data_IF_932157457206
#
_entry.id   IF_932157457206
#
_cell.length_a   1.000
_cell.length_b   1.000
_cell.length_c   1.000
_cell.angle_alpha   90.00
_cell.angle_beta   90.00
_cell.angle_gamma   90.00
#
_symmetry.space_group_name_H-M   'P 1'
#
loop_
_entity.id
_entity.type
_entity.pdbx_description
1 polymer ?
#
# COMPACT_ATOMS: atom_id res chain seq x y z
N UNK A 1 3.20 -5.84 66.90
CA UNK A 1 2.26 -7.08 66.59
C UNK A 1 2.02 -6.06 64.78
N UNK A 2 1.70 -4.90 64.64
CA UNK A 2 1.81 -3.84 63.77
C UNK A 2 2.51 -4.10 62.12
N UNK A 3 3.91 -4.27 63.20
CA UNK A 3 5.15 -4.18 62.04
C UNK A 3 5.20 -5.57 61.17
N UNK A 4 5.03 -6.85 61.86
CA UNK A 4 5.22 -7.90 61.11
C UNK A 4 3.72 -8.09 60.11
N UNK A 5 2.73 -7.49 60.33
CA UNK A 5 1.37 -7.63 59.22
C UNK A 5 1.85 -6.20 58.19
N UNK A 6 2.43 -5.56 58.26
CA UNK A 6 3.37 -4.65 57.36
C UNK A 6 4.28 -4.98 56.33
N UNK A 7 5.14 -5.72 57.00
CA UNK A 7 6.14 -6.77 56.69
C UNK A 7 5.63 -7.78 55.48
N UNK A 8 4.78 -8.45 56.03
CA UNK A 8 3.62 -9.62 55.13
C UNK A 8 2.72 -9.08 54.04
N UNK A 9 2.20 -7.73 53.82
CA UNK A 9 1.77 -6.77 52.81
C UNK A 9 2.66 -6.66 51.91
N UNK A 10 3.83 -6.21 52.57
CA UNK A 10 5.08 -5.82 51.68
C UNK A 10 5.64 -6.74 50.63
N UNK A 11 5.67 -8.10 51.03
CA UNK A 11 6.03 -9.27 50.93
C UNK A 11 5.23 -9.91 49.50
N UNK A 12 3.91 -9.02 49.24
CA UNK A 12 2.97 -9.83 48.56
C UNK A 12 2.64 -8.83 47.54
N UNK A 13 3.60 -7.67 47.63
CA UNK A 13 4.00 -7.13 46.22
C UNK A 13 4.49 -7.66 45.23
N UNK A 14 5.35 -8.37 45.32
CA UNK A 14 5.88 -9.01 44.90
C UNK A 14 4.93 -10.21 43.86
N UNK A 15 4.02 -10.33 44.29
CA UNK A 15 3.24 -11.59 43.61
C UNK A 15 2.11 -10.06 43.17
N UNK A 16 2.94 -9.20 42.12
CA UNK A 16 2.27 -8.66 41.54
C UNK A 16 2.98 -9.73 40.04
N UNK A 17 1.15 -10.03 39.81
CA UNK A 17 1.13 -11.37 39.00
C UNK A 17 1.64 -11.52 38.05
N UNK A 18 2.54 -12.23 37.38
CA UNK A 18 3.07 -12.32 35.81
C UNK A 18 1.77 -12.27 34.99
N UNK A 19 1.35 -10.87 34.81
CA UNK A 19 0.62 -10.47 33.96
C UNK A 19 1.24 -9.94 32.41
N UNK A 20 0.44 -10.73 31.27
CA UNK A 20 1.02 -10.20 30.23
C UNK A 20 -0.40 -8.83 29.58
N UNK A 21 0.19 -8.59 28.55
CA UNK A 21 -0.44 -7.29 27.64
C UNK A 21 -0.63 -7.76 26.77
N UNK A 22 -1.39 -7.80 25.82
CA UNK A 22 -1.87 -8.05 24.51
C UNK A 22 -2.15 -6.57 23.97
N UNK A 23 -1.78 -5.89 23.30
CA UNK A 23 -1.98 -4.12 22.66
C UNK A 23 -2.00 -4.24 21.48
N UNK A 24 -3.11 -3.94 20.85
CA UNK A 24 -3.64 -3.93 19.47
C UNK A 24 -4.24 -2.24 19.34
N UNK A 25 -2.92 -1.49 18.77
CA UNK A 25 -3.09 -0.03 18.31
C UNK A 25 -3.78 1.08 20.01
N UNK A 26 -4.37 0.73 20.65
CA UNK A 26 -5.42 1.92 21.52
C UNK A 26 -6.15 0.31 22.37
N UNK A 27 -6.32 -0.64 22.01
CA UNK A 27 -6.50 -1.80 22.69
C UNK A 27 -5.53 -2.57 23.67
N UNK A 28 -6.31 -2.77 24.68
CA UNK A 28 -5.17 -3.31 25.72
C UNK A 28 -6.43 -4.88 26.13
N UNK A 29 -5.22 -5.84 26.42
CA UNK A 29 -6.09 -7.27 26.96
C UNK A 29 -4.81 -7.48 27.74
N UNK A 30 -5.42 -7.39 29.13
CA UNK A 30 -4.43 -7.67 30.61
C UNK A 30 -4.99 -9.27 31.17
N UNK A 31 -4.15 -10.04 30.76
CA UNK A 31 -4.62 -11.39 31.40
C UNK A 31 -3.05 -11.93 32.37
N UNK A 32 -3.43 -12.79 33.15
CA UNK A 32 -2.34 -13.37 33.98
C UNK A 32 -2.08 -15.05 33.40
N UNK A 33 -3.01 -15.73 32.68
CA UNK A 33 -2.88 -16.68 32.70
C UNK A 33 -3.56 -17.30 30.58
N UNK A 34 -2.81 -18.22 30.04
CA UNK A 34 -3.33 -18.95 28.97
C UNK A 34 -4.31 -20.07 29.12
N UNK A 35 -5.84 -19.53 29.14
CA UNK A 35 -7.03 -20.59 28.84
C UNK A 35 -7.42 -20.18 28.05
N UNK A 36 -8.70 -20.91 28.01
CA UNK A 36 -9.82 -21.03 26.37
C UNK A 36 -10.34 -19.20 26.49
N UNK A 37 -11.24 -18.84 27.74
CA UNK A 37 -11.23 -17.52 27.70
C UNK A 37 -10.65 -16.49 27.15
N UNK A 38 -9.25 -16.27 27.75
CA UNK A 38 -8.01 -15.31 27.37
C UNK A 38 -8.16 -15.57 26.22
N UNK A 39 -7.31 -16.61 25.60
CA UNK A 39 -7.57 -17.30 24.07
C UNK A 39 -8.87 -16.69 23.17
N UNK A 40 -10.02 -16.49 23.32
CA UNK A 40 -10.65 -16.60 22.74
C UNK A 40 -11.00 -14.70 22.90
N UNK A 41 -11.07 -14.82 23.87
CA UNK A 41 -11.00 -12.59 23.43
C UNK A 41 -9.46 -12.52 22.95
N UNK A 42 -8.64 -12.73 23.13
CA UNK A 42 -7.20 -12.31 21.93
C UNK A 42 -8.13 -12.42 20.53
N UNK A 43 -8.31 -13.58 20.71
CA UNK A 43 -8.52 -14.02 18.72
C UNK A 43 -9.82 -13.53 18.25
N UNK A 44 -10.36 -13.14 19.26
CA UNK A 44 -11.75 -12.31 19.15
C UNK A 44 -11.40 -11.39 18.05
N UNK A 45 -11.04 -10.40 19.60
CA UNK A 45 -10.78 -8.71 19.53
C UNK A 45 -9.68 -8.82 18.18
N UNK A 46 -8.83 -10.07 17.77
CA UNK A 46 -7.87 -9.44 17.00
C UNK A 46 -8.52 -9.53 15.58
N UNK A 47 -9.05 -10.49 15.00
CA UNK A 47 -9.89 -10.82 13.99
C UNK A 47 -10.91 -9.54 13.93
N UNK A 48 -11.60 -8.94 14.48
CA UNK A 48 -12.34 -8.17 14.58
C UNK A 48 -11.92 -6.86 14.54
N UNK A 49 -11.12 -6.85 14.81
CA UNK A 49 -9.67 -5.61 14.67
C UNK A 49 -9.17 -5.42 13.41
N UNK A 50 -8.86 -6.40 12.94
CA UNK A 50 -8.47 -6.42 11.34
C UNK A 50 -9.20 -6.76 10.48
N UNK A 51 -10.52 -6.35 10.99
CA UNK A 51 -11.70 -6.81 10.08
C UNK A 51 -11.54 -8.16 9.19
N UNK A 52 -11.02 -9.23 9.64
CA UNK A 52 -11.01 -10.18 8.57
C UNK A 52 -12.58 -10.84 8.28
N UNK A 53 -12.69 -11.39 7.39
CA UNK A 53 -13.55 -12.26 6.94
C UNK A 53 -13.51 -13.81 7.66
N UNK A 54 -12.37 -14.21 8.19
CA UNK A 54 -12.47 -15.19 8.79
C UNK A 54 -12.74 -15.09 10.41
N UNK A 55 -13.77 -15.45 10.61
CA UNK A 55 -14.29 -15.38 12.31
C UNK A 55 -13.41 -16.73 12.49
N UNK A 56 -13.46 -16.23 14.30
CA UNK A 56 -13.34 -17.53 15.10
C UNK A 56 -14.52 -18.35 15.11
N UNK A 57 -13.94 -19.77 15.16
CA UNK A 57 -14.83 -20.48 15.20
C UNK A 57 -14.91 -21.32 17.16
N UNK A 58 -15.90 -21.46 17.63
CA UNK A 58 -15.68 -22.22 18.98
C UNK A 58 -16.87 -23.43 19.16
N UNK A 59 -16.38 -24.39 20.00
CA UNK A 59 -17.15 -25.50 20.58
C UNK A 59 -16.18 -26.46 21.13
N UNK A 60 -17.34 -27.63 21.64
CA UNK A 60 -16.61 -28.65 22.86
C UNK A 60 -16.98 -29.91 22.11
N UNK A 61 -15.71 -30.82 22.35
CA UNK A 61 -15.58 -32.01 21.99
C UNK A 61 -15.16 -33.08 23.12
N UNK A 62 -16.03 -33.66 23.92
CA UNK A 62 -16.00 -33.97 24.78
C UNK A 62 -15.74 -33.49 26.16
N UNK A 63 -14.43 -33.19 26.38
CA UNK A 63 -14.55 -32.72 27.49
C UNK A 63 -13.11 -31.43 27.46
N UNK A 64 -12.98 -31.15 26.19
CA UNK A 64 -12.03 -30.38 25.78
C UNK A 64 -13.13 -29.23 24.57
N UNK A 65 -12.87 -27.68 25.14
CA UNK A 65 -13.32 -26.55 24.73
C UNK A 65 -12.50 -26.28 23.48
N UNK A 66 -12.49 -25.59 22.24
CA UNK A 66 -11.74 -25.51 21.14
C UNK A 66 -12.46 -23.92 20.64
N UNK A 67 -10.82 -23.81 20.14
CA UNK A 67 -11.10 -22.46 19.11
C UNK A 67 -10.29 -22.98 17.80
N UNK A 68 -11.47 -22.38 16.82
CA UNK A 68 -11.12 -22.77 15.08
C UNK A 68 -10.74 -21.43 14.25
N UNK A 69 -9.26 -21.32 13.83
CA UNK A 69 -9.51 -19.78 12.96
C UNK A 69 -8.14 -20.20 12.22
N UNK A 70 -8.35 -19.72 11.18
CA UNK A 70 -7.60 -20.06 9.85
C UNK A 70 -6.90 -21.23 9.99
N UNK A 71 -7.79 -22.28 9.60
CA UNK A 71 -7.41 -23.85 9.87
C UNK A 71 -6.71 -24.07 10.71
N UNK A 72 -6.54 -23.91 11.93
CA UNK A 72 -6.17 -24.08 13.06
C UNK A 72 -6.42 -24.19 14.00
N UNK A 73 -6.59 -25.40 14.94
CA UNK A 73 -7.43 -25.65 15.80
C UNK A 73 -6.46 -25.97 17.00
N UNK A 74 -7.02 -25.11 18.29
CA UNK A 74 -6.45 -24.99 19.74
C UNK A 74 -7.32 -25.93 20.43
N UNK A 75 -7.38 -26.63 21.22
CA UNK A 75 -8.25 -27.12 22.07
C UNK A 75 -7.47 -27.18 23.63
N UNK A 76 -8.73 -26.98 24.68
CA UNK A 76 -8.41 -27.03 26.07
C UNK A 76 -9.23 -27.51 26.97
N UNK A 77 -8.07 -28.37 27.79
CA UNK A 77 -8.67 -29.03 28.87
C UNK A 77 -8.14 -28.50 30.45
N UNK A 78 -8.79 -29.21 31.28
CA UNK A 78 -8.29 -28.32 33.16
C UNK A 78 -6.53 -28.96 32.64
N UNK A 79 -5.78 -29.70 32.35
CA UNK A 79 -4.47 -29.77 32.63
C UNK A 79 -3.86 -29.56 30.98
N UNK A 80 -4.32 -29.80 29.72
CA UNK A 80 -3.35 -30.04 29.21
C UNK A 80 -4.25 -29.38 27.87
N UNK A 81 -3.39 -28.31 26.95
CA UNK A 81 -4.03 -27.76 25.52
C UNK A 81 -3.80 -28.33 24.08
N UNK A 82 -4.47 -28.60 23.64
CA UNK A 82 -3.91 -29.60 22.30
C UNK A 82 -3.65 -28.48 20.98
N UNK A 83 -2.59 -28.25 20.25
CA UNK A 83 -2.35 -27.25 19.25
C UNK A 83 -2.25 -28.03 18.35
N UNK A 84 -3.41 -28.35 17.36
CA UNK A 84 -3.55 -29.61 16.56
C UNK A 84 -3.59 -30.64 16.94
N UNK A 85 -3.00 -31.15 16.89
CA UNK A 85 -2.60 -32.68 17.51
C UNK A 85 -1.08 -32.86 18.42
N UNK A 86 -1.03 -31.57 18.66
CA UNK A 86 0.46 -31.52 19.57
C UNK A 86 -0.24 -31.33 21.20
N UNK A 87 -0.16 -32.24 22.05
CA UNK A 87 -0.05 -32.09 23.51
C UNK A 87 0.90 -31.17 24.52
N UNK A 88 0.37 -29.86 25.22
CA UNK A 88 0.93 -29.17 25.66
C UNK A 88 0.84 -29.09 27.32
N UNK A 89 1.08 -29.39 28.79
CA UNK A 89 1.09 -29.32 29.69
C UNK A 89 1.04 -27.83 30.14
N UNK A 90 2.08 -26.69 29.90
CA UNK A 90 2.01 -25.67 30.35
C UNK A 90 2.64 -24.72 28.48
N UNK A 91 1.26 -23.77 28.54
CA UNK A 91 1.28 -23.11 27.26
C UNK A 91 1.84 -21.66 27.36
N UNK A 92 2.52 -20.64 27.20
CA UNK A 92 3.22 -19.62 27.29
C UNK A 92 2.35 -18.48 26.23
N UNK A 93 2.12 -17.58 26.37
CA UNK A 93 1.31 -16.76 25.13
C UNK A 93 2.08 -16.83 23.61
N UNK A 94 3.17 -16.91 24.27
CA UNK A 94 4.01 -16.79 22.55
C UNK A 94 3.58 -18.59 22.17
N UNK A 95 3.87 -19.21 22.66
CA UNK A 95 2.89 -20.47 22.13
C UNK A 95 1.72 -19.92 21.03
N UNK A 96 1.21 -19.73 21.53
CA UNK A 96 -0.55 -19.15 21.02
C UNK A 96 -0.10 -18.45 20.02
N UNK A 97 0.55 -17.35 19.75
CA UNK A 97 0.62 -15.99 18.85
C UNK A 97 1.37 -16.82 17.98
N UNK A 98 2.09 -17.36 17.67
CA UNK A 98 3.29 -18.51 17.09
C UNK A 98 2.36 -19.43 16.57
N UNK A 99 1.75 -19.96 17.20
CA UNK A 99 0.66 -21.27 16.77
C UNK A 99 -0.33 -20.48 15.96
N UNK A 100 -0.75 -19.37 16.04
CA UNK A 100 -1.76 -18.75 14.98
C UNK A 100 -0.91 -17.88 13.76
N UNK A 101 0.00 -17.82 13.61
CA UNK A 101 1.51 -17.02 13.11
C UNK A 101 0.82 -15.64 13.13
N UNK A 102 0.59 -15.34 14.46
CA UNK A 102 0.18 -13.74 14.70
C UNK A 102 1.48 -13.12 15.14
N UNK A 103 2.16 -11.93 14.25
CA UNK A 103 3.33 -11.22 14.66
C UNK A 103 3.47 -10.36 15.85
N UNK A 104 4.20 -10.67 16.59
CA UNK A 104 4.15 -9.52 17.68
C UNK A 104 5.49 -8.95 17.92
N UNK A 105 5.54 -7.98 18.64
CA UNK A 105 6.87 -7.61 19.42
C UNK A 105 6.90 -7.71 21.29
N UNK A 106 7.79 -8.36 21.50
CA UNK A 106 7.61 -8.37 22.88
C UNK A 106 8.81 -7.54 23.72
N UNK A 107 8.01 -6.83 24.38
CA UNK A 107 8.80 -5.85 25.25
C UNK A 107 9.32 -6.38 26.73
N UNK A 108 10.07 -5.66 27.57
CA UNK A 108 10.67 -6.08 28.98
C UNK A 108 9.71 -6.15 29.79
N UNK A 109 8.49 -5.41 29.29
CA UNK A 109 7.90 -5.74 30.66
C UNK A 109 6.40 -6.44 30.19
N UNK A 110 6.89 -7.77 29.36
CA UNK A 110 5.82 -8.84 28.67
C UNK A 110 4.46 -7.92 28.11
N UNK A 111 4.74 -6.85 27.59
CA UNK A 111 3.88 -6.04 26.82
C UNK A 111 4.02 -6.92 25.24
N UNK A 112 3.03 -7.42 24.66
CA UNK A 112 3.24 -8.27 23.08
C UNK A 112 2.21 -7.21 22.26
N UNK A 113 2.80 -6.32 21.62
CA UNK A 113 2.64 -5.61 20.62
C UNK A 113 2.11 -6.37 19.11
N UNK A 114 0.89 -6.28 18.75
CA UNK A 114 0.35 -7.02 17.70
C UNK A 114 0.15 -6.00 16.72
N UNK A 115 0.12 -6.76 15.17
CA UNK A 115 -0.03 -5.35 13.88
C UNK A 115 -1.37 -5.30 14.18
N UNK A 116 -1.20 -3.78 13.75
CA UNK A 116 -1.99 -2.68 13.92
C UNK A 116 -3.27 -2.83 12.20
N UNK A 117 -1.91 -3.00 11.20
CA UNK A 117 -2.16 -2.90 9.89
C UNK A 117 -1.21 -4.63 9.34
N UNK A 118 -1.70 -5.34 8.40
CA UNK A 118 -1.15 -6.66 7.91
C UNK A 118 -1.49 -5.92 6.42
N UNK A 119 -0.38 -5.75 5.30
CA UNK A 119 -0.33 -5.85 4.21
C UNK A 119 -0.64 -7.04 3.89
N UNK A 120 -1.57 -7.56 2.89
CA UNK A 120 -1.54 -8.67 2.33
C UNK A 120 -0.62 -8.55 0.82
N UNK A 121 -0.95 -7.59 0.24
CA UNK A 121 -0.53 -7.47 -0.90
C UNK A 121 0.07 -5.81 -1.20
N UNK A 122 1.56 -5.82 -1.81
CA UNK A 122 1.90 -4.42 -2.15
C UNK A 122 2.71 -4.65 -3.74
N UNK A 123 2.16 -3.96 -4.70
CA UNK A 123 2.18 -3.92 -5.88
C UNK A 123 2.82 -2.14 -6.12
N UNK A 124 3.66 -2.52 -7.34
CA UNK A 124 4.37 -1.36 -7.91
C UNK A 124 3.84 -0.97 -9.21
N UNK A 125 3.64 0.00 -9.50
CA UNK A 125 2.92 -0.37 -10.84
C UNK A 125 4.04 1.14 -11.75
N UNK A 126 4.92 1.59 -11.09
CA UNK A 126 5.44 2.82 -11.63
C UNK A 126 5.67 4.24 -10.90
N UNK A 127 4.11 4.61 -11.34
CA UNK A 127 3.34 5.90 -10.99
C UNK A 127 2.54 5.75 -10.08
N UNK A 128 2.23 4.56 -9.30
CA UNK A 128 1.42 4.77 -8.27
C UNK A 128 1.77 3.01 -7.42
N UNK A 129 1.52 3.11 -6.37
CA UNK A 129 1.55 1.65 -5.72
C UNK A 129 -0.30 1.45 -5.07
N UNK A 130 -0.22 0.28 -5.20
CA UNK A 130 -1.83 -0.63 -4.82
C UNK A 130 -1.33 -1.41 -3.63
N UNK A 131 -1.67 -0.88 -2.42
CA UNK A 131 -1.56 -1.95 -1.00
C UNK A 131 -2.99 -2.21 -0.74
N UNK A 132 -2.86 -3.93 -0.65
CA UNK A 132 -4.09 -4.77 0.14
C UNK A 132 -3.85 -4.79 1.66
N UNK A 133 -4.83 -4.44 2.42
CA UNK A 133 -4.23 -4.73 3.89
C UNK A 133 -5.27 -5.06 4.37
N UNK A 134 -5.25 -5.63 6.04
CA UNK A 134 -6.29 -5.64 6.49
C UNK A 134 -5.81 -5.16 7.80
N UNK A 135 -6.80 -4.72 9.10
CA UNK A 135 -7.04 -3.54 10.16
C UNK A 135 -7.04 -2.25 9.90
N UNK A 136 -6.32 -0.93 10.10
CA UNK A 136 -6.48 0.10 10.38
C UNK A 136 -5.08 0.62 9.75
N UNK A 137 -5.66 1.57 8.67
CA UNK A 137 -4.51 2.12 7.50
C UNK A 137 -3.38 2.96 8.90
N UNK A 138 -1.91 2.49 8.90
CA UNK A 138 -1.06 2.95 9.65
C UNK A 138 0.02 2.95 9.11
N UNK A 139 -0.12 3.50 8.04
CA UNK A 139 1.11 4.30 6.99
C UNK A 139 0.92 5.06 6.37
N UNK A 140 2.17 5.84 6.35
CA UNK A 140 2.29 6.97 5.50
C UNK A 140 3.35 7.38 4.59
N UNK A 141 2.99 8.45 4.47
CA UNK A 141 4.27 8.54 2.75
C UNK A 141 5.04 9.75 2.76
N UNK A 142 6.46 9.85 2.66
CA UNK A 142 7.33 10.71 2.95
C UNK A 142 7.85 10.66 1.26
N UNK A 143 8.11 11.57 1.12
CA UNK A 143 9.28 12.38 -0.21
C UNK A 143 10.07 13.20 0.63
N UNK A 144 11.65 12.63 0.30
CA UNK A 144 12.29 13.61 0.87
C UNK A 144 14.21 13.18 -0.27
N UNK A 145 14.54 13.96 -0.53
CA UNK A 145 15.61 14.37 -1.42
C UNK A 145 15.96 13.05 -3.02
N UNK A 146 14.63 13.21 -3.29
CA UNK A 146 14.03 12.02 -4.60
C UNK A 146 14.11 10.97 -4.66
N UNK A 147 13.63 10.42 -3.33
CA UNK A 147 13.23 9.60 -2.69
C UNK A 147 11.72 9.08 -2.56
N UNK A 148 10.74 8.22 -2.32
CA UNK A 148 9.53 8.01 -2.20
C UNK A 148 10.20 6.81 -0.61
N UNK A 149 9.23 6.86 0.18
CA UNK A 149 8.97 6.14 1.77
C UNK A 149 7.56 6.07 1.75
N UNK A 150 7.50 4.68 2.27
CA UNK A 150 6.42 4.22 3.14
C UNK A 150 6.92 4.11 4.25
N UNK A 151 6.19 4.44 5.64
CA UNK A 151 6.37 4.63 6.73
C UNK A 151 5.25 3.91 7.69
N UNK A 152 5.55 2.69 8.27
CA UNK A 152 4.83 2.34 9.38
C UNK A 152 4.46 3.66 10.64
N UNK A 153 3.21 4.23 10.88
CA UNK A 153 2.67 4.97 12.27
C UNK A 153 2.29 4.17 13.42
N UNK A 154 2.01 2.74 12.82
CA UNK A 154 2.16 1.67 13.98
C UNK A 154 2.86 0.67 14.17
N UNK A 155 2.58 -0.51 14.88
CA UNK A 155 3.07 -1.70 14.15
C UNK A 155 2.22 -2.29 13.15
N UNK A 156 3.04 -2.62 12.25
CA UNK A 156 2.62 -2.77 10.58
C UNK A 156 3.70 -4.43 10.34
N UNK A 157 2.73 -5.67 9.67
CA UNK A 157 3.02 -6.92 9.13
C UNK A 157 3.16 -6.26 7.56
N UNK A 158 3.68 -6.85 7.06
CA UNK A 158 4.35 -7.07 5.83
C UNK A 158 5.13 -8.26 5.52
N UNK A 159 6.22 -8.26 5.56
CA UNK A 159 7.72 -9.24 5.18
C UNK A 159 7.68 -9.28 6.67
N UNK A 160 7.93 -8.77 7.45
CA UNK A 160 8.51 -8.43 9.14
C UNK A 160 7.18 -7.66 9.58
N UNK A 161 7.25 -7.46 11.21
CA UNK A 161 6.63 -6.28 11.68
C UNK A 161 7.35 -5.24 12.29
N UNK A 162 6.99 -4.37 11.40
CA UNK A 162 7.67 -3.09 11.36
C UNK A 162 7.15 -2.04 12.96
N UNK A 163 8.25 -1.51 12.99
CA UNK A 163 7.75 -1.17 14.48
C UNK A 163 7.48 0.69 14.10
N UNK A 164 6.93 1.68 15.00
CA UNK A 164 6.42 2.45 14.09
C UNK A 164 7.83 3.47 14.08
N UNK A 165 7.47 4.33 12.97
CA UNK A 165 8.61 5.12 12.45
C UNK A 165 9.59 4.42 11.38
N UNK A 166 9.21 3.02 11.15
CA UNK A 166 9.98 2.35 10.48
C UNK A 166 9.78 2.66 8.82
N UNK A 167 10.89 2.16 8.26
CA UNK A 167 10.54 2.42 6.61
C UNK A 167 10.04 1.08 5.99
N UNK A 168 8.98 0.99 5.52
CA UNK A 168 8.35 -0.17 4.74
C UNK A 168 9.05 -0.31 3.65
N UNK A 169 9.17 0.80 2.92
CA UNK A 169 9.59 0.56 1.37
C UNK A 169 10.27 2.02 1.46
N UNK A 170 11.13 1.90 0.39
CA UNK A 170 12.08 3.30 -0.24
C UNK A 170 12.42 2.87 -1.58
N UNK A 171 11.98 3.77 -2.67
CA UNK A 171 12.20 3.59 -3.49
C UNK A 171 12.94 5.36 -4.21
N UNK A 172 13.82 5.38 -5.24
CA UNK A 172 14.14 6.70 -5.79
C UNK A 172 12.98 6.65 -7.02
N UNK A 173 12.19 8.41 -6.77
CA UNK A 173 11.24 8.48 -7.45
C UNK A 173 11.97 9.45 -8.34
N UNK A 174 11.33 10.12 -9.65
CA UNK A 174 12.03 11.16 -10.71
C UNK A 174 11.02 11.84 -10.68
N UNK A 175 10.96 13.06 -10.92
CA UNK A 175 10.08 13.94 -11.47
C UNK A 175 8.89 14.08 -10.30
N UNK A 176 8.82 13.22 -9.29
CA UNK A 176 7.48 13.40 -8.18
C UNK A 176 7.59 15.04 -7.55
N UNK A 177 6.28 15.54 -8.01
CA UNK A 177 6.18 16.71 -6.85
C UNK A 177 5.19 16.60 -6.26
N UNK A 178 4.35 15.69 -6.23
CA UNK A 178 2.95 15.67 -4.99
C UNK A 178 2.54 13.89 -4.91
N UNK A 179 2.22 13.42 -3.32
CA UNK A 179 1.54 12.21 -3.73
C UNK A 179 0.48 12.40 -3.19
N UNK A 180 -1.00 11.93 -3.68
CA UNK A 180 -2.18 11.85 -3.56
C UNK A 180 -2.12 9.85 -2.74
N UNK A 181 -2.37 9.84 -1.56
CA UNK A 181 -3.01 8.54 -0.53
C UNK A 181 -4.82 9.40 -0.68
N UNK A 182 -5.49 7.91 -1.36
CA UNK A 182 -6.64 7.46 -1.62
C UNK A 182 -6.65 6.09 -0.66
N UNK A 183 -7.34 6.02 0.60
CA UNK A 183 -8.10 5.14 1.43
C UNK A 183 -9.25 4.62 1.26
N UNK A 184 -9.12 3.01 0.47
CA UNK A 184 -10.61 2.25 0.23
C UNK A 184 -10.63 1.23 1.03
N UNK A 185 -11.90 0.56 1.37
CA UNK A 185 -11.82 -0.28 1.53
C UNK A 185 -10.80 -1.54 1.36
N UNK A 186 -10.32 -2.11 2.68
CA UNK A 186 -9.18 -3.05 2.81
C UNK A 186 -8.19 -2.82 1.47
N UNK A 187 -8.23 -1.19 0.81
CA UNK A 187 -7.02 -1.07 -0.22
C UNK A 187 -6.90 0.51 0.03
N UNK A 188 -5.53 0.57 -0.11
CA UNK A 188 -4.79 2.15 -0.33
C UNK A 188 -4.43 2.18 -1.76
N UNK A 189 -4.66 3.24 -2.18
CA UNK A 189 -3.61 3.28 -3.79
C UNK A 189 -3.49 4.74 -3.41
N UNK A 190 -1.57 4.99 -3.18
CA UNK A 190 -0.69 5.91 -3.30
C UNK A 190 -0.03 6.15 -4.78
N UNK A 191 -0.71 7.64 -5.03
CA UNK A 191 -0.14 7.81 -6.45
C UNK A 191 0.87 9.08 -6.42
N UNK A 192 1.60 8.63 -7.26
CA UNK A 192 2.97 9.38 -7.54
C UNK A 192 2.95 10.68 -8.39
N UNK A 193 2.48 11.90 -8.12
CA UNK A 193 2.09 12.65 -9.24
C UNK A 193 3.75 13.13 -9.70
N UNK A 194 3.70 12.99 -11.40
CA UNK A 194 4.85 13.54 -11.84
C UNK A 194 4.79 15.10 -12.27
N UNK A 195 5.86 15.49 -11.84
CA UNK A 195 5.77 16.83 -12.52
C UNK A 195 6.17 16.57 -14.36
N UNK A 196 5.54 16.77 -15.11
CA UNK A 196 6.10 17.02 -16.58
C UNK A 196 6.75 17.99 -16.91
N UNK A 197 7.87 18.36 -16.79
CA UNK A 197 9.06 19.18 -16.89
C UNK A 197 9.25 18.78 -18.32
N UNK A 198 8.74 19.37 -19.73
CA UNK A 198 9.35 18.91 -20.98
C UNK A 198 10.60 19.60 -21.79
N UNK A 199 11.57 18.93 -21.46
CA UNK A 199 13.14 19.23 -22.03
C UNK A 199 13.08 18.68 -23.01
N UNK A 200 12.77 17.77 -23.93
CA UNK A 200 12.51 17.33 -25.11
C UNK A 200 11.48 16.26 -25.83
N UNK A 201 11.90 16.97 -26.85
CA UNK A 201 10.93 16.11 -27.68
C UNK A 201 11.38 14.77 -29.05
N UNK A 202 10.78 13.45 -28.49
CA UNK A 202 10.95 12.38 -29.93
C UNK A 202 9.97 12.18 -30.51
N UNK A 203 10.35 12.15 -31.74
CA UNK A 203 9.38 12.29 -33.22
C UNK A 203 9.79 10.69 -33.52
N UNK A 204 8.26 10.15 -34.36
CA UNK A 204 8.49 8.33 -34.48
C UNK A 204 7.79 8.65 -35.68
N UNK A 205 7.34 7.46 -36.66
CA UNK A 205 6.77 7.17 -37.19
C UNK A 205 5.62 6.64 -37.18
N UNK A 206 4.64 6.19 -37.42
CA UNK A 206 3.53 5.54 -36.66
C UNK A 206 3.74 3.99 -36.97
N UNK A 207 4.35 3.49 -37.88
CA UNK A 207 5.05 2.19 -38.23
C UNK A 207 6.07 2.05 -36.92
N UNK A 208 6.89 3.09 -36.07
CA UNK A 208 7.41 2.57 -35.15
C UNK A 208 7.11 2.38 -33.66
N UNK A 209 7.89 1.64 -32.96
CA UNK A 209 7.13 1.20 -31.10
C UNK A 209 8.10 2.19 -30.81
N UNK A 210 7.12 3.08 -29.98
CA UNK A 210 7.80 3.90 -28.99
C UNK A 210 8.08 3.52 -27.69
N UNK A 211 9.30 3.22 -28.05
CA UNK A 211 10.26 2.70 -26.68
C UNK A 211 11.34 3.05 -25.92
N UNK A 212 11.90 4.21 -26.24
CA UNK A 212 12.98 4.83 -25.78
C UNK A 212 12.40 6.49 -25.66
N UNK A 213 12.21 6.76 -24.34
CA UNK A 213 11.42 7.72 -24.03
C UNK A 213 12.17 8.17 -22.47
N UNK A 214 12.12 9.29 -22.06
CA UNK A 214 12.41 9.38 -20.56
C UNK A 214 10.76 10.50 -19.60
N UNK A 215 10.78 11.04 -18.76
CA UNK A 215 10.04 11.39 -17.65
C UNK A 215 9.73 12.99 -18.21
N UNK A 216 10.74 13.42 -19.28
CA UNK A 216 10.70 14.79 -19.62
C UNK A 216 10.51 15.09 -21.04
N UNK A 217 10.03 13.57 -21.51
CA UNK A 217 9.93 13.71 -23.36
C UNK A 217 8.62 13.79 -23.48
N UNK A 218 8.16 14.79 -24.29
CA UNK A 218 7.20 15.05 -25.43
C UNK A 218 6.87 14.06 -26.29
N UNK A 219 6.18 13.29 -26.25
CA UNK A 219 6.28 12.03 -27.98
C UNK A 219 5.15 12.95 -29.13
N UNK A 220 5.75 12.78 -30.04
CA UNK A 220 5.17 12.59 -30.95
C UNK A 220 4.87 12.13 -32.11
N UNK A 221 4.02 11.44 -32.56
CA UNK A 221 3.99 9.96 -33.73
C UNK A 221 3.11 10.62 -35.05
N UNK A 222 3.85 10.69 -36.11
CA UNK A 222 3.99 11.07 -36.86
C UNK A 222 3.10 9.55 -38.16
N UNK A 223 1.79 10.03 -39.34
CA UNK A 223 1.41 9.60 -40.05
C UNK A 223 1.42 10.05 -41.23
N UNK A 224 2.11 9.35 -42.41
CA UNK A 224 2.09 10.26 -43.73
C UNK A 224 0.04 10.19 -43.99
N UNK A 225 0.08 11.31 -44.65
CA UNK A 225 -1.77 10.85 -44.77
C UNK A 225 -1.83 12.75 -45.42
N UNK A 226 -3.14 12.59 -46.59
CA UNK A 226 -3.43 13.75 -46.86
C UNK A 226 -4.25 14.42 -46.12
N UNK A 227 -4.61 13.94 -44.69
CA UNK A 227 -5.43 14.54 -43.82
C UNK A 227 -4.68 15.29 -43.20
N UNK A 228 -5.09 17.11 -42.64
CA UNK A 228 -4.40 16.92 -41.25
C UNK A 228 -5.02 17.43 -40.30
N UNK A 229 -4.80 16.10 -39.52
CA UNK A 229 -5.51 15.70 -37.83
C UNK A 229 -4.51 15.71 -36.86
N UNK A 230 -4.66 16.09 -35.76
CA UNK A 230 -3.86 16.23 -34.48
C UNK A 230 -5.16 14.90 -33.61
N UNK A 231 -4.42 14.02 -32.75
CA UNK A 231 -5.30 13.00 -31.98
C UNK A 231 -4.57 13.29 -30.75
N UNK A 232 -5.06 13.31 -29.88
CA UNK A 232 -4.99 13.90 -28.33
C UNK A 232 -5.82 12.33 -28.26
N UNK A 233 -4.67 11.74 -26.66
CA UNK A 233 -5.72 10.54 -26.21
C UNK A 233 -6.59 11.22 -25.19
N UNK A 234 -7.89 10.89 -25.50
CA UNK A 234 -8.95 10.76 -24.59
C UNK A 234 -8.61 10.90 -22.87
N UNK A 235 -8.99 11.74 -21.91
CA UNK A 235 -8.91 11.66 -20.90
C UNK A 235 -9.81 10.77 -20.27
N UNK A 236 -9.36 9.35 -19.54
CA UNK A 236 -10.33 8.58 -18.36
C UNK A 236 -10.71 9.06 -17.55
N UNK A 237 -11.42 9.26 -17.02
CA UNK A 237 -12.05 10.07 -15.56
C UNK A 237 -12.07 9.06 -14.64
N UNK A 238 -11.33 7.48 -14.67
CA UNK A 238 -11.94 6.88 -13.78
C UNK A 238 -10.82 7.16 -12.54
N UNK A 239 -9.23 7.67 -12.55
CA UNK A 239 -9.07 7.64 -11.62
C UNK A 239 -8.21 9.15 -11.33
N UNK A 240 -8.94 10.12 -11.06
CA UNK A 240 -8.61 10.94 -9.97
C UNK A 240 -7.69 12.52 -10.70
N UNK A 241 -7.91 12.45 -11.92
CA UNK A 241 -7.29 13.77 -12.78
C UNK A 241 -5.48 13.63 -13.09
N UNK A 242 -5.00 12.34 -12.90
CA UNK A 242 -3.56 12.26 -12.95
C UNK A 242 -3.20 12.15 -14.40
N UNK A 243 -4.57 12.02 -15.01
CA UNK A 243 -3.74 12.06 -16.92
C UNK A 243 -4.42 13.33 -16.84
N UNK A 244 -5.00 14.59 -16.33
CA UNK A 244 -5.10 15.43 -16.98
C UNK A 244 -3.73 16.00 -16.84
N UNK A 245 -2.97 16.01 -16.18
CA UNK A 245 -1.89 17.29 -16.93
C UNK A 245 -1.24 16.71 -18.26
N UNK A 246 -1.01 15.23 -18.31
CA UNK A 246 -0.21 14.47 -19.94
C UNK A 246 -1.56 15.31 -20.58
N UNK A 247 -2.79 14.88 -20.19
CA UNK A 247 -3.69 15.46 -21.10
C UNK A 247 -3.39 17.06 -21.99
N UNK A 248 -3.47 17.90 -20.61
CA UNK A 248 -3.27 19.12 -20.45
C UNK A 248 -2.06 19.56 -21.75
N UNK A 249 -0.92 19.06 -21.48
CA UNK A 249 0.47 19.60 -21.93
C UNK A 249 0.04 18.73 -23.45
N UNK A 250 -0.56 17.58 -23.41
CA UNK A 250 -0.86 17.43 -24.91
C UNK A 250 -1.91 17.99 -26.06
N UNK A 251 -3.15 18.77 -25.34
CA UNK A 251 -3.80 19.45 -25.74
C UNK A 251 -3.29 20.84 -26.10
N UNK A 252 -2.26 21.57 -25.07
CA UNK A 252 -1.98 22.64 -25.09
C UNK A 252 -0.94 22.81 -26.45
N UNK A 253 -0.33 21.95 -26.27
CA UNK A 253 1.02 21.56 -27.56
C UNK A 253 -0.26 21.69 -29.04
N UNK A 254 -1.16 20.85 -29.21
CA UNK A 254 -2.26 20.23 -30.36
C UNK A 254 -2.71 21.43 -30.42
N UNK A 255 -3.28 22.33 -29.60
CA UNK A 255 -4.02 23.44 -30.33
C UNK A 255 -2.76 24.81 -30.43
N UNK A 256 -1.79 24.80 -30.43
CA UNK A 256 -0.44 25.24 -30.69
C UNK A 256 -0.66 25.26 -32.22
N UNK A 257 -0.18 24.12 -32.37
CA UNK A 257 0.42 23.42 -34.13
C UNK A 257 -1.32 23.26 -34.93
N UNK A 258 -2.41 23.31 -33.81
CA UNK A 258 -3.90 23.71 -34.81
C UNK A 258 -3.89 24.82 -35.23
N UNK A 259 -3.90 25.70 -34.22
CA UNK A 259 -4.21 26.99 -34.87
C UNK A 259 -2.96 27.99 -35.95
N UNK A 260 -1.70 27.06 -35.80
CA UNK A 260 -0.18 27.39 -36.52
C UNK A 260 -0.57 27.19 -37.83
N UNK A 261 -0.97 25.87 -38.18
CA UNK A 261 -1.18 24.82 -39.74
C UNK A 261 -3.10 24.81 -40.02
N UNK A 262 -3.48 24.74 -39.27
CA UNK A 262 -4.83 24.66 -39.65
C UNK A 262 -5.15 23.12 -39.64
N UNK A 263 -4.97 22.40 -38.09
CA UNK A 263 -4.85 21.20 -38.07
C UNK A 263 -6.27 20.64 -37.02
N UNK A 264 -7.22 19.83 -37.21
CA UNK A 264 -8.27 19.88 -36.83
C UNK A 264 -7.81 18.66 -35.55
N UNK A 265 -8.52 19.06 -34.49
CA UNK A 265 -8.21 18.01 -33.15
C UNK A 265 -9.20 16.80 -33.02
N UNK A 266 -8.78 15.82 -32.88
CA UNK A 266 -9.80 14.76 -32.46
C UNK A 266 -9.13 14.19 -30.63
N UNK A 267 -10.02 13.70 -30.24
CA UNK A 267 -9.54 13.27 -28.97
C UNK A 267 -10.44 11.93 -28.73
N UNK A 268 -9.25 10.82 -28.84
CA UNK A 268 -9.59 9.32 -28.86
C UNK A 268 -8.75 8.32 -28.34
N UNK A 269 -8.36 7.28 -27.88
CA UNK A 269 -7.92 6.65 -27.12
C UNK A 269 -6.60 5.73 -28.32
N UNK A 270 -5.45 6.50 -28.52
CA UNK A 270 -5.08 5.84 -29.03
C UNK A 270 -3.65 4.38 -28.29
N UNK A 271 -3.56 3.49 -28.91
CA UNK A 271 -2.78 2.42 -28.20
C UNK A 271 -1.09 2.68 -28.28
N UNK A 272 -0.93 3.41 -29.86
CA UNK A 272 -0.05 4.09 -30.02
C UNK A 272 1.01 4.75 -28.82
N UNK A 273 0.57 5.36 -28.15
CA UNK A 273 1.13 6.31 -27.30
C UNK A 273 1.20 5.75 -25.87
N UNK A 274 2.20 5.37 -25.53
CA UNK A 274 2.76 4.75 -23.60
C UNK A 274 1.57 5.76 -22.98
N UNK A 275 1.38 4.84 -21.74
CA UNK A 275 0.23 5.25 -20.98
C UNK A 275 1.24 6.15 -19.93
N UNK A 276 2.46 6.39 -19.74
CA UNK A 276 3.22 7.41 -18.38
C UNK A 276 3.94 8.61 -19.18
N UNK A 277 3.46 8.80 -20.64
CA UNK A 277 3.90 10.19 -21.05
C UNK A 277 3.20 10.79 -21.92
N UNK A 278 3.35 12.33 -21.57
CA UNK A 278 2.33 12.86 -22.71
C UNK A 278 3.13 13.24 -23.98
N UNK A 279 1.60 12.87 -25.05
CA UNK A 279 2.22 13.18 -26.37
C UNK A 279 0.96 12.99 -27.09
N UNK A 280 1.13 13.02 -28.64
CA UNK A 280 0.37 13.69 -29.59
C UNK A 280 0.56 12.68 -30.73
N UNK A 281 -0.79 12.27 -31.90
CA UNK A 281 -0.55 11.62 -32.95
C UNK A 281 -1.06 12.61 -33.95
N UNK A 282 0.25 13.00 -35.27
CA UNK A 282 -0.45 13.85 -35.91
C UNK A 282 -0.80 12.82 -37.62
N UNK A 283 -1.48 13.25 -38.07
CA UNK A 283 -1.41 12.89 -39.59
C UNK A 283 -1.63 13.75 -40.46
N UNK A 284 -0.26 14.00 -41.15
CA UNK A 284 -0.05 15.27 -42.18
C UNK A 284 1.01 14.33 -43.25
N UNK A 285 1.03 15.27 -44.44
CA UNK A 285 2.02 15.35 -45.32
C UNK A 285 3.18 15.23 -44.68
N UNK A 286 4.65 14.19 -45.51
CA UNK A 286 5.77 14.91 -45.20
C UNK A 286 6.34 16.18 -44.97
N UNK A 287 6.33 17.30 -46.01
CA UNK A 287 6.50 18.51 -46.29
C UNK A 287 5.94 19.09 -44.69
N UNK A 288 4.98 18.92 -44.34
CA UNK A 288 4.25 19.16 -42.76
C UNK A 288 5.13 18.73 -41.70
N UNK A 289 5.47 17.90 -41.86
CA UNK A 289 6.04 17.04 -40.84
C UNK A 289 7.53 17.50 -40.16
N UNK A 290 8.29 17.81 -41.22
CA UNK A 290 9.41 18.71 -41.07
C UNK A 290 8.94 20.41 -40.73
N UNK A 291 8.12 21.08 -41.50
CA UNK A 291 7.63 21.68 -40.11
C UNK A 291 7.05 21.80 -38.66
N UNK A 292 6.40 21.05 -38.52
CA UNK A 292 6.06 20.46 -37.27
C UNK A 292 6.93 20.33 -36.32
N UNK A 293 8.16 19.64 -36.82
CA UNK A 293 9.37 19.50 -35.79
C UNK A 293 9.95 20.78 -35.79
N UNK A 294 10.33 21.40 -36.54
CA UNK A 294 10.83 22.98 -35.74
C UNK A 294 10.05 23.70 -35.29
N UNK A 295 9.09 23.78 -35.29
CA UNK A 295 8.18 24.42 -34.32
C UNK A 295 8.00 24.00 -33.14
N UNK A 296 8.14 22.90 -33.10
CA UNK A 296 7.95 21.81 -31.25
C UNK A 296 9.25 22.15 -30.64
N UNK A 297 10.44 22.21 -31.78
CA UNK A 297 11.68 22.21 -31.00
C UNK A 297 12.09 23.71 -30.72
N UNK A 298 11.57 24.89 -31.23
CA UNK A 298 11.66 26.08 -31.03
C UNK A 298 10.81 26.50 -29.82
N UNK A 299 9.88 25.63 -29.85
CA UNK A 299 8.79 26.22 -28.05
C UNK A 299 9.53 25.55 -27.00
N UNK A 300 10.24 24.18 -27.27
CA UNK A 300 11.31 23.59 -26.09
C UNK A 300 11.87 23.86 -26.02
N UNK A 301 12.85 25.34 -26.11
CA UNK A 301 14.05 25.68 -25.94
C UNK A 301 13.80 26.70 -24.64
#
# INVERSE_FOLDING_TARGET
>A
MIIKKFLLLILLIPFSLFSFNIIIDDITINSSEVNFLTVEKILDTYSSYLNDDEKITIGSIGSFDYIEWHNKLIAFSNEIVVLNNDAKKNISIEDVLDFFDIKYFKDEKENYFLATMIINDLQDFGTYFQIDYLGKNSIFTLIENGNFYLISSKYVYFDKLYSPNEIILSKKISNTNDIVVNELHKKIIIQLIQTYKITNIKFFSFEEKVSEYDSNTFIVVFKNSNSNLIFIRNYSPDFNGNDWQRFSISNDIAKKISSTYNFKIYYIPFIQLPLDAPGIVIFTSFENWEKIKNFLEGEIK
#
